data_IF_810560387224
#
_entry.id   IF_810560387224
#
_cell.length_a   1.000
_cell.length_b   1.000
_cell.length_c   1.000
_cell.angle_alpha   90.00
_cell.angle_beta   90.00
_cell.angle_gamma   90.00
#
_symmetry.space_group_name_H-M   'P 1'
#
loop_
_entity.id
_entity.type
_entity.pdbx_description
1 polymer ?
#
# COMPACT_ATOMS: atom_id res chain seq x y z
N UNK A 1 4.44 21.99 -12.92
CA UNK A 1 5.60 21.03 -12.66
C UNK A 1 6.93 21.78 -11.33
N UNK A 2 7.21 21.60 -10.92
CA UNK A 2 8.76 22.19 -9.72
C UNK A 2 9.69 21.36 -10.35
N UNK A 3 10.52 21.66 -11.29
CA UNK A 3 11.71 20.77 -11.95
C UNK A 3 12.95 20.74 -10.24
N UNK A 4 12.98 19.76 -9.93
CA UNK A 4 13.61 19.20 -8.94
C UNK A 4 15.51 18.99 -9.23
N UNK A 5 16.72 19.65 -9.29
CA UNK A 5 17.99 19.73 -9.85
C UNK A 5 18.56 18.80 -9.08
N UNK A 6 19.01 17.73 -9.63
CA UNK A 6 20.02 16.76 -8.91
C UNK A 6 21.00 17.74 -8.51
N UNK A 7 21.62 18.29 -9.33
CA UNK A 7 22.67 19.48 -8.88
C UNK A 7 22.63 19.63 -7.11
N UNK A 8 21.62 20.03 -6.70
CA UNK A 8 21.46 20.71 -5.60
C UNK A 8 21.00 19.38 -4.19
N UNK A 9 21.59 18.55 -4.68
CA UNK A 9 21.06 17.13 -3.67
C UNK A 9 22.15 16.05 -4.14
N UNK A 10 22.34 15.46 -3.18
CA UNK A 10 23.16 14.34 -2.98
C UNK A 10 23.08 13.35 -3.91
N UNK A 11 23.98 13.21 -4.63
CA UNK A 11 23.55 12.01 -5.78
C UNK A 11 23.39 10.06 -4.77
N UNK A 12 22.64 10.30 -4.53
CA UNK A 12 21.69 9.14 -3.98
C UNK A 12 20.46 8.38 -4.63
N UNK A 13 20.94 6.98 -4.82
CA UNK A 13 19.50 6.51 -4.78
C UNK A 13 19.04 5.49 -3.82
N UNK A 14 17.62 5.76 -3.73
CA UNK A 14 17.12 5.12 -2.79
C UNK A 14 16.74 3.76 -3.15
N UNK A 15 16.30 2.98 -2.68
CA UNK A 15 15.50 2.03 -2.48
C UNK A 15 14.76 0.83 -0.82
N UNK A 16 13.52 1.75 -1.13
CA UNK A 16 12.75 1.47 0.28
C UNK A 16 11.40 0.42 -0.17
N UNK A 17 11.70 -0.83 0.50
CA UNK A 17 10.38 -1.48 0.56
C UNK A 17 10.88 -3.25 0.95
N UNK A 18 10.03 -3.62 1.18
CA UNK A 18 10.14 -5.42 1.28
C UNK A 18 11.20 -6.29 0.06
N UNK A 19 12.13 -6.63 1.06
CA UNK A 19 13.22 -7.08 0.20
C UNK A 19 12.82 -8.42 -0.31
N UNK A 20 11.68 -8.50 -1.17
CA UNK A 20 11.59 -9.29 -2.50
C UNK A 20 11.39 -9.25 -3.41
N UNK A 21 11.19 -10.42 -3.99
CA UNK A 21 11.06 -10.65 -5.83
C UNK A 21 9.77 -9.67 -6.63
N UNK A 22 9.12 -9.67 -5.72
CA UNK A 22 7.92 -8.94 -5.96
C UNK A 22 7.87 -7.55 -6.03
N UNK A 23 9.13 -7.00 -5.35
CA UNK A 23 9.64 -5.33 -5.26
C UNK A 23 10.48 -5.12 -6.45
N UNK A 24 11.09 -6.01 -6.84
CA UNK A 24 11.93 -6.20 -7.85
C UNK A 24 13.43 -6.02 -7.42
N UNK A 25 13.24 -6.50 -6.36
CA UNK A 25 15.05 -6.19 -5.46
C UNK A 25 15.60 -7.59 -6.34
N UNK A 26 15.77 -8.29 -6.76
CA UNK A 26 16.94 -8.81 -8.20
C UNK A 26 17.00 -8.41 -9.35
N UNK A 27 15.92 -7.22 -9.77
CA UNK A 27 16.83 -6.30 -10.29
C UNK A 27 17.91 -5.25 -10.16
N UNK A 28 17.32 -4.85 -8.80
CA UNK A 28 18.52 -3.83 -8.03
C UNK A 28 19.79 -5.31 -7.70
N UNK A 29 19.64 -6.23 -7.33
CA UNK A 29 20.79 -7.18 -7.19
C UNK A 29 21.62 -7.34 -8.40
N UNK A 30 21.01 -7.29 -10.23
CA UNK A 30 22.03 -7.28 -11.35
C UNK A 30 22.42 -5.95 -11.24
N UNK A 31 21.51 -4.63 -10.93
CA UNK A 31 22.56 -3.40 -10.92
C UNK A 31 23.35 -3.36 -10.01
N UNK A 32 23.42 -3.68 -9.24
CA UNK A 32 24.46 -3.87 -7.78
C UNK A 32 25.74 -4.58 -7.98
N UNK A 33 25.57 -5.47 -9.21
CA UNK A 33 26.56 -6.40 -9.37
C UNK A 33 27.42 -6.14 -10.82
N UNK A 34 26.57 -5.76 -12.02
CA UNK A 34 26.54 -5.40 -13.34
C UNK A 34 27.42 -4.18 -13.43
N UNK A 35 26.54 -3.68 -12.89
CA UNK A 35 26.80 -1.59 -12.75
C UNK A 35 27.22 -0.74 -12.09
N UNK A 36 27.85 -2.03 -10.96
CA UNK A 36 28.74 -1.32 -9.53
C UNK A 36 29.19 0.06 -9.59
N UNK A 37 30.48 0.20 -11.01
CA UNK A 37 31.55 0.94 -11.49
C UNK A 37 30.74 1.86 -12.40
N UNK A 38 30.14 2.06 -12.94
CA UNK A 38 29.67 2.90 -13.85
C UNK A 38 28.70 3.87 -13.19
N UNK A 39 27.78 3.75 -12.50
CA UNK A 39 27.74 4.70 -11.34
C UNK A 39 28.16 6.08 -10.81
N UNK A 40 29.41 6.55 -11.36
CA UNK A 40 30.86 7.48 -10.85
C UNK A 40 30.34 7.24 -9.56
N UNK A 41 29.95 8.47 -8.70
CA UNK A 41 30.10 8.93 -7.51
C UNK A 41 28.76 8.67 -6.96
N UNK A 42 27.84 8.14 -7.51
CA UNK A 42 26.39 7.75 -6.92
C UNK A 42 26.34 6.64 -5.84
N UNK A 43 25.54 6.77 -4.85
CA UNK A 43 25.74 6.08 -3.60
C UNK A 43 24.25 5.17 -3.40
N UNK A 44 23.90 3.68 -3.20
CA UNK A 44 22.85 3.12 -3.20
C UNK A 44 22.75 3.20 -1.22
N UNK A 45 21.27 3.53 -1.37
CA UNK A 45 21.03 3.57 -0.04
C UNK A 45 19.51 2.77 0.34
N UNK A 46 19.46 1.55 0.77
CA UNK A 46 19.13 0.17 0.73
C UNK A 46 17.97 0.25 2.40
N UNK A 47 16.63 0.20 2.03
CA UNK A 47 15.77 0.08 3.20
C UNK A 47 14.54 -0.74 3.46
N UNK A 48 14.87 -1.59 4.13
CA UNK A 48 14.06 -2.59 4.33
C UNK A 48 14.79 -4.44 4.60
N UNK A 49 13.20 -5.04 4.72
CA UNK A 49 13.88 -6.42 5.34
C UNK A 49 12.94 -7.73 4.17
N UNK A 50 13.51 -8.65 4.01
CA UNK A 50 12.66 -9.73 3.38
C UNK A 50 13.82 -10.88 2.61
N UNK A 51 13.17 -12.00 2.07
CA UNK A 51 14.57 -13.05 1.49
C UNK A 51 15.69 -12.64 1.02
N UNK A 52 15.92 -11.37 0.57
CA UNK A 52 17.40 -11.08 -0.55
C UNK A 52 17.99 -9.93 1.06
N UNK A 53 17.77 -10.00 1.85
CA UNK A 53 18.39 -8.93 2.86
C UNK A 53 19.78 -9.28 2.78
N UNK A 54 20.14 -10.58 2.95
CA UNK A 54 21.70 -11.38 3.20
C UNK A 54 22.16 -10.59 1.90
N UNK A 55 21.13 -11.59 1.06
CA UNK A 55 22.45 -11.40 -0.34
C UNK A 55 22.30 -10.28 -0.99
N UNK A 56 21.83 -8.73 -0.12
CA UNK A 56 22.31 -6.70 -0.46
C UNK A 56 23.43 -6.65 0.57
N UNK A 57 23.31 -7.74 2.00
CA UNK A 57 24.43 -7.34 2.58
C UNK A 57 25.47 -7.77 2.18
N UNK A 58 25.89 -8.89 1.68
CA UNK A 58 27.11 -9.35 1.21
C UNK A 58 27.58 -8.31 0.10
N UNK A 59 26.55 -7.33 -0.42
CA UNK A 59 27.31 -5.94 -1.82
C UNK A 59 27.65 -4.97 -0.92
N UNK A 60 27.60 -4.83 0.52
CA UNK A 60 27.69 -3.59 1.12
C UNK A 60 29.03 -2.91 0.70
N UNK A 61 29.47 -1.88 0.87
CA UNK A 61 30.83 -0.90 0.58
C UNK A 61 30.55 0.47 1.00
N UNK A 62 31.02 1.37 0.53
CA UNK A 62 30.89 2.61 0.58
C UNK A 62 30.20 3.56 -0.43
N UNK A 63 30.20 2.70 -1.39
CA UNK A 63 28.99 3.12 -2.44
C UNK A 63 27.52 2.02 -2.32
N UNK A 64 27.07 1.46 -1.14
CA UNK A 64 25.95 0.58 -1.26
C UNK A 64 25.93 0.21 0.56
N UNK A 65 25.02 0.95 0.89
CA UNK A 65 24.49 0.70 2.29
C UNK A 65 23.04 -0.06 2.27
N UNK A 66 23.01 -0.67 3.90
CA UNK A 66 21.77 -1.67 3.62
C UNK A 66 21.74 -1.42 4.84
N UNK A 67 20.61 -0.73 4.98
CA UNK A 67 20.06 0.13 6.68
C UNK A 67 19.14 -0.97 7.49
N UNK A 68 18.07 -1.89 6.37
CA UNK A 68 17.59 -2.67 7.33
C UNK A 68 16.43 -2.30 7.27
N UNK A 69 14.88 -2.25 8.49
CA UNK A 69 14.07 -1.72 8.83
C UNK A 69 14.44 -0.59 9.75
N UNK A 70 14.09 0.97 9.13
CA UNK A 70 14.41 1.97 10.16
C UNK A 70 13.40 2.70 10.52
N UNK A 71 13.27 3.83 11.63
CA UNK A 71 12.21 4.30 11.81
C UNK A 71 11.65 5.08 10.82
N UNK A 72 10.79 6.02 10.39
CA UNK A 72 10.61 7.33 9.38
C UNK A 72 10.75 8.22 9.61
N UNK A 73 11.32 8.65 10.45
CA UNK A 73 11.90 9.97 11.09
C UNK A 73 13.96 9.95 10.02
N UNK A 74 14.38 8.63 10.36
CA UNK A 74 15.03 8.48 9.86
C UNK A 74 15.65 8.60 8.10
N UNK A 75 14.17 7.60 7.42
CA UNK A 75 13.43 7.01 6.20
C UNK A 75 13.32 8.73 5.49
N UNK A 76 12.80 9.77 6.28
CA UNK A 76 12.53 11.18 5.67
C UNK A 76 13.70 11.95 5.86
N UNK A 77 14.77 11.97 6.19
CA UNK A 77 15.75 12.70 6.09
C UNK A 77 16.63 11.91 4.85
N UNK A 78 17.03 10.66 4.51
CA UNK A 78 16.72 10.11 3.34
C UNK A 78 16.55 10.48 2.34
N UNK A 79 15.27 10.46 2.29
CA UNK A 79 14.13 11.10 1.48
C UNK A 79 14.23 12.50 0.98
N UNK A 80 14.34 13.43 1.79
CA UNK A 80 15.32 15.02 1.56
C UNK A 80 16.36 15.07 1.08
N UNK A 81 17.16 14.37 1.58
CA UNK A 81 18.88 14.23 0.47
C UNK A 81 19.15 13.37 -0.75
N UNK A 82 17.92 12.57 -0.86
CA UNK A 82 18.67 12.00 -2.16
C UNK A 82 17.95 12.63 -3.97
N UNK A 83 18.65 12.06 -4.71
CA UNK A 83 18.13 12.96 -5.50
C UNK A 83 17.37 11.74 -6.17
N UNK A 84 16.88 11.10 -6.41
CA UNK A 84 16.28 9.57 -7.18
C UNK A 84 16.09 8.32 -6.28
N UNK A 85 14.58 8.09 -5.65
CA UNK A 85 13.82 6.54 -5.68
C UNK A 85 14.20 5.78 -6.59
N UNK A 86 14.61 4.81 -6.37
CA UNK A 86 14.18 3.79 -7.63
C UNK A 86 12.84 2.71 -6.87
N UNK A 87 12.02 2.68 -7.94
CA UNK A 87 11.33 1.90 -7.27
C UNK A 87 10.66 0.81 -8.58
N UNK A 88 11.02 -0.28 -8.92
CA UNK A 88 11.54 -1.33 -10.19
C UNK A 88 10.26 -2.66 -9.31
N UNK A 89 8.48 -1.98 -8.76
CA UNK A 89 7.97 -2.83 -8.17
C UNK A 89 7.46 -3.63 -9.24
N UNK A 90 7.52 -5.01 -9.23
CA UNK A 90 6.88 -6.01 -10.99
C UNK A 90 5.39 -6.29 -10.49
N UNK A 91 4.99 -5.92 -9.25
CA UNK A 91 3.47 -5.95 -8.67
C UNK A 91 2.54 -4.70 -9.16
N UNK A 92 1.39 -4.96 -8.93
CA UNK A 92 0.53 -3.78 -9.40
C UNK A 92 0.70 -3.37 -8.25
N UNK A 93 0.85 -1.60 -7.76
CA UNK A 93 0.80 -1.27 -6.46
C UNK A 93 -0.61 -0.58 -6.60
N UNK A 94 -0.78 -0.47 -5.13
CA UNK A 94 -2.37 0.43 -5.05
C UNK A 94 -2.19 1.31 -4.37
N UNK A 95 -1.11 1.77 -3.74
CA UNK A 95 -1.35 3.27 -3.04
C UNK A 95 -0.25 3.32 -3.08
N UNK A 96 0.68 3.21 -3.44
CA UNK A 96 2.70 3.61 -3.69
C UNK A 96 3.02 4.26 -2.53
N UNK A 97 2.87 4.37 -1.24
CA UNK A 97 3.20 4.77 -0.13
C UNK A 97 4.33 5.50 -0.26
N UNK A 98 5.59 4.58 -0.66
CA UNK A 98 6.92 4.58 -0.94
C UNK A 98 7.46 5.84 -1.56
N UNK A 99 6.65 5.87 -2.56
CA UNK A 99 6.41 6.85 -3.85
C UNK A 99 5.73 8.09 -3.38
N UNK A 100 4.84 8.36 -2.41
CA UNK A 100 4.36 8.99 -1.81
C UNK A 100 5.35 9.88 -1.07
N UNK A 101 5.83 9.17 -0.15
CA UNK A 101 6.65 9.66 0.92
C UNK A 101 7.94 10.28 0.03
N UNK A 102 8.32 9.75 -0.85
CA UNK A 102 9.59 9.94 -1.82
C UNK A 102 8.91 11.50 -2.48
N UNK A 103 8.36 11.40 -3.07
CA UNK A 103 7.70 12.98 -3.71
C UNK A 103 7.33 13.74 -2.99
N UNK A 104 6.59 13.73 -1.50
CA UNK A 104 6.38 14.30 -0.60
C UNK A 104 8.08 15.09 -0.20
N UNK A 105 8.92 14.79 -0.12
CA UNK A 105 10.33 15.35 0.39
C UNK A 105 10.80 15.54 -0.79
N UNK A 106 10.08 16.27 -2.34
CA UNK A 106 10.76 16.25 -3.34
C UNK A 106 11.86 15.73 -4.06
N UNK A 107 11.23 14.45 -3.81
CA UNK A 107 12.36 13.37 -4.24
C UNK A 107 11.47 13.10 -5.33
N UNK A 108 12.12 12.91 -6.57
CA UNK A 108 11.58 12.35 -7.49
C UNK A 108 11.87 10.32 -7.90
N UNK A 109 11.02 9.55 -7.98
CA UNK A 109 10.52 8.35 -8.46
C UNK A 109 10.65 7.61 -9.99
N UNK A 110 11.93 6.84 -9.83
CA UNK A 110 11.76 5.99 -11.43
C UNK A 110 11.61 4.98 -11.46
N UNK A 111 10.91 3.89 -11.99
CA UNK A 111 10.45 2.38 -11.84
C UNK A 111 9.31 2.42 -12.66
N UNK A 112 8.59 1.20 -12.80
CA UNK A 112 7.53 0.86 -13.32
C UNK A 112 6.67 1.58 -13.09
N UNK A 113 5.66 2.47 -14.00
CA UNK A 113 4.56 3.11 -13.92
C UNK A 113 3.34 2.08 -14.54
N UNK A 114 2.88 1.29 -13.44
CA UNK A 114 1.77 1.12 -13.37
C UNK A 114 1.31 0.39 -11.99
N UNK A 115 -0.26 0.15 -12.13
CA UNK A 115 -1.08 0.55 -10.98
C UNK A 115 -1.37 1.78 -10.71
N UNK A 116 -1.35 1.63 -8.88
CA UNK A 116 -1.29 3.13 -8.28
C UNK A 116 0.50 3.97 -8.63
N UNK A 117 1.15 3.10 -9.52
CA UNK A 117 2.09 4.26 -9.42
C UNK A 117 2.12 4.79 -10.51
N UNK A 118 1.22 4.76 -11.85
CA UNK A 118 1.01 4.88 -13.01
C UNK A 118 1.07 6.79 -13.03
N UNK A 119 0.16 7.15 -11.59
CA UNK A 119 -0.17 8.98 -12.17
C UNK A 119 1.05 9.55 -11.29
N UNK A 120 2.10 8.98 -10.48
CA UNK A 120 3.40 9.21 -9.72
C UNK A 120 4.60 8.89 -10.21
N UNK A 121 4.87 8.46 -11.60
CA UNK A 121 5.74 8.34 -12.42
C UNK A 121 5.35 9.24 -13.68
N UNK A 122 6.44 10.20 -13.85
CA UNK A 122 6.20 10.77 -15.22
C UNK A 122 6.99 9.66 -16.44
N UNK A 123 6.39 9.84 -17.92
CA UNK A 123 7.46 9.27 -18.53
C UNK A 123 8.34 9.82 -18.80
N UNK A 124 9.25 10.65 -18.40
CA UNK A 124 10.36 10.50 -18.65
C UNK A 124 11.26 9.81 -17.14
N UNK A 125 10.42 9.32 -15.95
CA UNK A 125 11.22 8.62 -15.13
C UNK A 125 10.75 7.34 -15.41
N UNK A 126 9.73 6.68 -16.57
CA UNK A 126 9.32 5.41 -16.30
C UNK A 126 10.42 4.59 -17.08
N UNK A 127 10.75 3.37 -16.79
CA UNK A 127 11.71 2.31 -16.63
C UNK A 127 10.50 1.69 -17.68
N UNK A 128 11.70 1.07 -18.77
CA UNK A 128 11.10 -0.57 -19.83
C UNK A 128 11.34 -1.42 -19.08
N UNK A 129 10.35 -2.69 -18.78
CA UNK A 129 10.36 -3.89 -18.34
C UNK A 129 11.15 -5.12 -19.11
N UNK A 130 11.65 -4.59 -20.62
CA UNK A 130 12.16 -5.40 -20.57
C UNK A 130 13.79 -5.06 -21.01
N UNK A 131 14.52 -4.22 -20.64
CA UNK A 131 15.92 -3.86 -20.34
C UNK A 131 15.58 -2.80 -19.25
N UNK A 132 14.91 -3.67 -17.85
CA UNK A 132 14.90 -2.56 -16.66
C UNK A 132 16.13 -1.83 -16.36
N UNK A 133 17.76 -2.62 -16.46
CA UNK A 133 18.95 -2.25 -16.28
C UNK A 133 19.43 -0.52 -16.78
N UNK A 134 19.36 -1.03 -17.99
CA UNK A 134 19.48 -0.32 -19.22
C UNK A 134 18.98 1.45 -18.97
N UNK A 135 17.17 0.80 -19.00
CA UNK A 135 16.48 1.84 -18.96
C UNK A 135 17.21 2.90 -18.05
N UNK A 136 16.91 2.24 -16.54
CA UNK A 136 17.15 2.55 -15.22
C UNK A 136 18.20 3.59 -15.33
N UNK A 137 19.52 3.33 -16.02
CA UNK A 137 20.86 3.84 -15.81
C UNK A 137 20.46 5.30 -17.31
N UNK A 138 19.61 5.34 -17.93
CA UNK A 138 19.35 6.01 -19.19
C UNK A 138 18.93 7.23 -18.97
N UNK A 139 17.87 6.63 -17.79
CA UNK A 139 16.58 7.33 -16.96
C UNK A 139 17.64 8.56 -15.85
N UNK A 140 18.43 8.25 -15.24
CA UNK A 140 19.24 8.44 -14.30
C UNK A 140 20.32 9.22 -14.58
N UNK A 141 20.82 9.16 -15.59
CA UNK A 141 22.22 9.89 -15.78
C UNK A 141 21.41 11.05 -16.43
N UNK A 142 20.56 11.74 -16.91
CA UNK A 142 19.65 12.98 -16.70
C UNK A 142 19.43 13.09 -15.54
N UNK A 143 20.28 14.59 -15.21
CA UNK A 143 20.33 14.89 -13.87
C UNK A 143 19.76 15.99 -13.43
N UNK A 144 18.56 16.34 -14.70
CA UNK A 144 17.29 17.08 -14.47
C UNK A 144 16.33 15.95 -14.08
N UNK A 145 15.93 15.73 -13.04
CA UNK A 145 14.73 15.06 -12.85
C UNK A 145 13.45 15.85 -12.83
N UNK A 146 12.21 15.49 -13.70
CA UNK A 146 10.99 16.27 -13.27
C UNK A 146 10.58 15.76 -12.29
N UNK A 147 9.77 16.55 -11.67
CA UNK A 147 8.64 16.57 -10.36
C UNK A 147 7.93 16.22 -11.26
N UNK A 148 6.55 15.77 -10.74
CA UNK A 148 5.28 15.86 -11.08
C UNK A 148 4.82 16.74 -9.88
N UNK A 149 3.76 17.19 -9.92
CA UNK A 149 3.10 18.45 -9.16
C UNK A 149 3.18 17.07 -7.85
N UNK A 150 3.76 17.99 -6.71
CA UNK A 150 3.54 17.20 -5.34
C UNK A 150 2.40 17.35 -4.42
N UNK A 151 1.90 18.52 -4.46
CA UNK A 151 0.42 18.82 -4.08
C UNK A 151 -0.50 18.00 -3.96
N UNK A 152 -0.99 17.47 -5.10
CA UNK A 152 -2.03 16.08 -5.36
C UNK A 152 -1.50 15.38 -3.96
N UNK A 153 -0.23 14.98 -3.58
CA UNK A 153 0.36 14.05 -3.11
C UNK A 153 0.55 14.29 -1.45
N UNK A 154 0.93 15.46 -1.31
CA UNK A 154 1.35 15.95 -0.17
C UNK A 154 0.06 15.88 1.63
N UNK A 155 0.98 15.73 2.28
CA UNK A 155 0.45 15.91 3.76
C UNK A 155 -0.62 16.29 3.94
N UNK A 156 -0.30 17.45 3.43
CA UNK A 156 -1.63 18.67 3.27
C UNK A 156 -2.89 18.19 3.13
N UNK A 157 -2.37 18.28 1.62
CA UNK A 157 -3.69 17.81 0.64
C UNK A 157 -4.62 15.99 1.56
N UNK A 158 -3.77 15.31 1.59
CA UNK A 158 -4.01 14.21 3.03
C UNK A 158 -5.02 15.05 3.75
N UNK A 159 -4.78 15.45 4.99
CA UNK A 159 -5.47 15.93 6.05
C UNK A 159 -6.09 16.83 5.93
N UNK A 160 -6.11 17.43 4.61
CA UNK A 160 -7.63 18.25 3.99
C UNK A 160 -8.36 17.44 3.94
N UNK A 161 -8.32 16.64 3.13
CA UNK A 161 -9.50 15.51 2.89
C UNK A 161 -9.54 14.65 3.89
N UNK A 162 -8.82 14.56 5.41
CA UNK A 162 -9.38 13.78 6.54
C UNK A 162 -10.15 14.79 7.23
N UNK A 163 -9.96 16.31 7.52
CA UNK A 163 -10.97 17.18 7.82
C UNK A 163 -12.16 17.06 7.44
N UNK A 164 -12.61 16.91 5.91
CA UNK A 164 -13.40 16.93 5.34
C UNK A 164 -14.39 15.78 5.91
N UNK A 165 -13.58 15.00 5.58
CA UNK A 165 -14.54 13.33 5.95
C UNK A 165 -14.78 13.29 7.25
N UNK A 166 -14.24 13.65 8.15
CA UNK A 166 -14.28 13.15 9.69
C UNK A 166 -14.72 14.80 10.15
N UNK A 167 -15.70 15.55 9.90
CA UNK A 167 -16.48 16.48 10.31
C UNK A 167 -17.27 16.05 10.72
N UNK A 168 -17.75 16.52 11.99
CA UNK A 168 -18.62 16.38 12.97
C UNK A 168 -18.15 14.80 14.28
N UNK A 169 -17.09 14.27 13.70
CA UNK A 169 -16.84 13.41 14.31
C UNK A 169 -15.90 13.57 15.71
N UNK A 170 -15.86 13.09 16.58
CA UNK A 170 -15.44 13.14 17.85
C UNK A 170 -14.29 12.45 17.91
N UNK A 171 -14.58 10.69 18.31
CA UNK A 171 -14.72 9.33 18.26
C UNK A 171 -14.66 8.72 17.35
N UNK A 172 -13.13 8.01 16.70
CA UNK A 172 -12.73 7.44 15.68
C UNK A 172 -12.52 5.97 16.34
N UNK A 173 -12.98 5.37 15.91
CA UNK A 173 -12.16 3.36 16.49
C UNK A 173 -11.96 3.05 14.74
N UNK A 174 -10.56 2.74 14.62
CA UNK A 174 -9.73 2.56 13.49
C UNK A 174 -9.72 1.40 13.74
N UNK A 175 -9.87 0.44 12.88
CA UNK A 175 -9.99 -1.52 12.36
C UNK A 175 -8.84 -1.70 11.94
N UNK A 176 -7.82 -2.31 11.91
CA UNK A 176 -6.84 -2.89 11.23
C UNK A 176 -6.65 -4.38 11.68
N UNK A 177 -6.27 -5.59 10.59
CA UNK A 177 -6.11 -6.66 10.86
C UNK A 177 -4.31 -6.84 11.78
N UNK A 178 -3.64 -6.06 11.41
CA UNK A 178 -2.72 -5.56 12.24
C UNK A 178 -2.33 -4.01 13.13
N UNK A 179 -1.78 -4.15 13.52
CA UNK A 179 -1.31 -2.75 14.32
C UNK A 179 0.28 -2.09 14.70
N UNK A 180 1.47 -3.52 14.42
CA UNK A 180 2.64 -3.34 14.39
C UNK A 180 2.91 -2.80 12.89
N UNK A 181 3.91 -2.07 12.65
CA UNK A 181 4.27 -1.56 11.40
C UNK A 181 5.38 -2.64 10.24
N UNK A 182 4.20 -3.50 9.59
CA UNK A 182 5.00 -5.10 8.77
C UNK A 182 4.67 -4.61 7.52
N UNK A 183 3.84 -3.43 7.82
CA UNK A 183 3.43 -3.72 5.84
C UNK A 183 3.19 -1.90 5.50
N UNK A 184 2.41 -1.92 4.22
CA UNK A 184 2.12 -0.35 4.01
C UNK A 184 1.09 0.14 4.57
N UNK A 185 -0.11 -1.00 4.34
CA UNK A 185 -1.44 -0.87 4.89
C UNK A 185 -1.81 -0.30 6.54
N UNK A 186 -0.64 -1.23 7.32
CA UNK A 186 -0.76 -0.90 8.60
C UNK A 186 0.43 0.01 8.73
N UNK A 187 1.27 0.34 8.10
CA UNK A 187 2.19 1.97 8.56
C UNK A 187 1.04 3.00 8.36
N UNK A 188 0.14 3.11 7.70
CA UNK A 188 -1.32 4.15 6.86
C UNK A 188 -2.04 4.20 8.23
N UNK A 189 -1.79 2.86 8.29
CA UNK A 189 -3.32 3.17 9.47
C UNK A 189 -2.96 3.70 10.68
N UNK A 190 -1.60 3.64 10.96
CA UNK A 190 -0.57 4.20 12.20
C UNK A 190 -1.13 6.08 12.14
N UNK A 191 -0.41 6.34 10.69
CA UNK A 191 0.35 7.33 10.22
C UNK A 191 -1.68 8.42 10.20
N UNK A 192 -2.12 7.54 9.72
CA UNK A 192 -3.71 7.92 9.63
C UNK A 192 -4.22 8.44 11.37
N UNK A 193 -3.60 7.26 12.38
CA UNK A 193 -4.01 7.44 13.30
C UNK A 193 -3.82 8.91 13.82
N UNK A 194 -2.55 9.15 13.61
CA UNK A 194 -1.43 10.37 14.33
C UNK A 194 -2.02 11.61 13.75
N UNK A 195 -2.44 11.78 12.45
CA UNK A 195 -2.93 12.75 11.83
C UNK A 195 -3.97 13.18 12.21
N UNK A 196 -5.34 12.25 12.52
CA UNK A 196 -6.52 12.36 13.79
C UNK A 196 -6.35 13.36 14.73
N UNK A 197 -5.35 12.19 15.53
CA UNK A 197 -4.97 13.05 16.32
C UNK A 197 -4.52 14.11 16.72
N UNK A 198 -3.97 14.77 15.57
CA UNK A 198 -2.95 16.17 15.62
C UNK A 198 -4.21 17.47 15.32
N UNK A 199 -5.36 16.81 14.57
CA UNK A 199 -6.30 17.52 14.03
C UNK A 199 -7.24 17.58 15.76
N UNK A 200 -6.97 16.78 16.56
CA UNK A 200 -7.81 17.12 17.92
C UNK A 200 -8.84 15.82 18.02
N UNK A 201 -8.87 14.59 17.27
CA UNK A 201 -10.05 13.74 17.45
C UNK A 201 -9.40 12.75 18.25
N UNK A 202 -10.00 12.01 19.23
CA UNK A 202 -10.13 11.14 20.30
C UNK A 202 -10.07 9.83 19.17
N UNK A 203 -8.90 9.14 18.92
CA UNK A 203 -8.55 7.34 18.13
C UNK A 203 -8.32 6.22 18.84
N UNK A 204 -8.89 5.41 18.69
CA UNK A 204 -8.49 4.33 19.16
C UNK A 204 -8.16 3.27 18.22
N UNK A 205 -7.13 2.38 17.99
CA UNK A 205 -7.02 1.50 16.87
C UNK A 205 -6.91 -0.12 17.81
N UNK A 206 -7.88 -0.58 17.01
CA UNK A 206 -7.99 -2.13 17.21
C UNK A 206 -7.17 -2.82 15.98
N UNK A 207 -6.25 -4.03 16.22
CA UNK A 207 -6.00 -5.22 15.61
C UNK A 207 -4.66 -6.04 16.57
N UNK A 208 -4.42 -6.67 15.63
CA UNK A 208 -3.14 -8.01 15.81
C UNK A 208 -1.97 -7.53 16.03
N UNK A 209 -1.56 -7.54 17.19
CA UNK A 209 0.07 -7.04 17.49
C UNK A 209 1.17 -8.19 16.15
N UNK A 210 0.64 -9.22 16.75
CA UNK A 210 1.89 -10.28 15.70
C UNK A 210 0.98 -10.84 14.20
N UNK A 211 1.57 -10.61 13.11
CA UNK A 211 0.99 -11.16 12.47
C UNK A 211 1.67 -12.69 12.24
N UNK A 212 0.40 -13.62 11.97
CA UNK A 212 1.04 -15.17 11.95
C UNK A 212 2.07 -15.53 10.74
N UNK A 213 2.22 -16.66 10.78
CA UNK A 213 3.59 -17.04 9.51
C UNK A 213 3.20 -16.44 8.10
N UNK A 214 3.57 -17.20 7.10
CA UNK A 214 3.42 -16.83 5.96
C UNK A 214 2.65 -17.79 5.07
N UNK A 215 2.68 -18.57 5.81
CA UNK A 215 1.89 -20.02 5.42
C UNK A 215 0.44 -20.01 6.03
N UNK A 216 0.47 -19.62 7.29
CA UNK A 216 -0.63 -19.51 7.96
C UNK A 216 -2.02 -18.26 7.17
N UNK A 217 -0.84 -17.34 6.71
CA UNK A 217 -1.53 -16.22 6.21
C UNK A 217 -2.53 -16.66 5.43
N UNK A 218 -1.80 -17.68 3.91
CA UNK A 218 -2.60 -17.86 2.85
C UNK A 218 -3.74 -18.99 3.62
N UNK A 219 -3.94 -19.55 4.34
CA UNK A 219 -4.75 -20.37 5.33
C UNK A 219 -5.96 -19.75 6.67
N UNK A 220 -5.90 -18.26 6.56
CA UNK A 220 -6.75 -18.04 7.36
C UNK A 220 -7.64 -18.47 7.31
N UNK A 221 -8.56 -17.92 5.86
CA UNK A 221 -10.12 -18.25 5.20
C UNK A 221 -10.58 -19.52 5.99
N UNK A 222 -9.75 -20.57 6.66
CA UNK A 222 -10.06 -21.81 7.27
C UNK A 222 -9.78 -21.65 8.59
N UNK A 223 -9.39 -20.55 8.99
CA UNK A 223 -9.20 -20.46 10.75
C UNK A 223 -10.44 -19.53 10.88
N UNK A 224 -11.79 -19.09 9.91
CA UNK A 224 -12.79 -18.36 10.48
C UNK A 224 -13.65 -18.27 11.03
N UNK A 225 -13.84 -19.87 11.74
CA UNK A 225 -14.82 -19.90 12.77
C UNK A 225 -14.41 -19.68 14.17
N UNK A 226 -13.23 -19.35 13.91
CA UNK A 226 -12.11 -18.78 15.50
C UNK A 226 -11.98 -18.17 15.68
N UNK A 227 -12.16 -16.94 14.56
CA UNK A 227 -12.40 -15.17 14.52
C UNK A 227 -13.66 -15.11 15.08
N UNK A 228 -14.61 -15.78 15.59
CA UNK A 228 -15.49 -15.27 16.84
C UNK A 228 -15.31 -14.59 17.83
N UNK A 229 -13.87 -15.18 18.98
CA UNK A 229 -13.76 -14.20 19.70
C UNK A 229 -12.77 -12.84 19.71
N UNK A 230 -12.46 -12.82 18.31
CA UNK A 230 -12.29 -11.30 17.47
C UNK A 230 -13.00 -10.44 17.64
N UNK A 231 -14.29 -10.80 16.79
CA UNK A 231 -15.59 -10.26 16.54
C UNK A 231 -16.20 -10.10 17.87
N UNK A 232 -16.21 -10.52 19.28
CA UNK A 232 -16.99 -10.57 20.53
C UNK A 232 -15.71 -9.23 21.33
N UNK A 233 -14.33 -9.02 20.68
CA UNK A 233 -13.24 -7.84 21.02
C UNK A 233 -14.03 -6.69 20.39
N UNK A 234 -14.45 -6.42 18.80
CA UNK A 234 -14.37 -5.69 18.51
C UNK A 234 -15.97 -5.08 18.75
N UNK A 235 -16.69 -6.05 19.20
CA UNK A 235 -18.09 -5.43 19.85
C UNK A 235 -17.80 -4.87 20.90
N UNK A 236 -17.29 -5.15 21.93
CA UNK A 236 -16.77 -4.77 23.24
C UNK A 236 -16.35 -3.36 22.95
N UNK A 237 -15.09 -2.94 22.24
CA UNK A 237 -14.75 -1.75 21.86
C UNK A 237 -15.63 -1.00 21.39
N UNK A 238 -16.20 -1.23 20.57
CA UNK A 238 -17.53 -0.38 19.81
C UNK A 238 -18.31 -0.12 20.87
N UNK A 239 -19.08 -0.96 21.69
CA UNK A 239 -20.19 -0.58 22.81
C UNK A 239 -19.19 0.16 23.86
N UNK A 240 -17.89 -0.24 24.36
CA UNK A 240 -16.81 0.44 25.24
C UNK A 240 -16.58 2.40 25.11
N UNK A 241 -15.85 2.47 23.65
CA UNK A 241 -15.61 3.70 23.26
C UNK A 241 -16.48 4.17 22.68
N UNK A 242 -17.82 4.03 21.66
CA UNK A 242 -18.82 4.33 21.59
C UNK A 242 -18.53 5.39 21.06
N UNK A 243 -17.94 4.44 19.27
CA UNK A 243 -17.13 5.64 18.38
C UNK A 243 -17.95 6.67 17.52
N UNK A 244 -18.47 7.53 17.06
CA UNK A 244 -18.97 8.55 16.01
C UNK A 244 -18.66 7.81 14.41
N UNK A 245 -17.38 7.14 14.23
CA UNK A 245 -17.05 6.68 13.03
C UNK A 245 -16.17 5.51 13.53
N UNK A 246 -16.57 4.27 13.11
CA UNK A 246 -15.67 2.61 12.49
C UNK A 246 -14.97 3.12 11.60
N UNK A 247 -13.58 3.11 11.21
CA UNK A 247 -12.67 3.18 10.04
C UNK A 247 -12.28 2.02 9.77
N UNK A 248 -12.19 0.88 8.98
CA UNK A 248 -11.59 -0.03 8.65
C UNK A 248 -10.63 -0.04 7.65
N UNK A 249 -9.46 -0.54 8.00
CA UNK A 249 -8.25 -0.60 7.00
C UNK A 249 -8.06 -1.77 6.43
N UNK A 250 -7.69 -3.03 6.93
CA UNK A 250 -7.69 -4.46 6.79
C UNK A 250 -8.49 -4.76 7.26
N UNK A 251 -9.48 -5.89 6.41
CA UNK A 251 -10.28 -6.70 7.48
C UNK A 251 -10.15 -8.01 6.76
N UNK A 252 -9.19 -8.56 5.58
CA UNK A 252 -9.64 -9.85 5.19
C UNK A 252 -8.56 -10.85 5.84
N UNK A 253 -7.83 -10.48 6.69
CA UNK A 253 -6.72 -11.65 7.65
C UNK A 253 -7.63 -11.71 9.20
N UNK A 254 -7.18 -10.32 9.70
CA UNK A 254 -7.16 -11.22 10.98
C UNK A 254 -8.47 -10.88 11.54
N UNK A 255 -9.43 -9.83 11.17
CA UNK A 255 -10.80 -9.40 11.55
C UNK A 255 -11.62 -10.42 10.87
N UNK A 256 -12.04 -10.53 9.26
CA UNK A 256 -12.93 -11.45 8.66
C UNK A 256 -14.22 -11.11 9.04
N UNK A 257 -15.06 -11.92 8.32
CA UNK A 257 -16.16 -12.22 8.12
C UNK A 257 -16.90 -12.01 9.51
N UNK A 258 -16.39 -12.14 10.70
CA UNK A 258 -17.14 -12.08 11.73
C UNK A 258 -16.94 -10.63 12.20
N UNK A 259 -16.19 -9.95 12.08
CA UNK A 259 -15.91 -8.75 12.40
C UNK A 259 -16.31 -7.88 11.57
N UNK A 260 -16.78 -8.09 10.38
CA UNK A 260 -17.28 -7.38 9.03
C UNK A 260 -18.61 -7.22 9.83
N UNK A 261 -19.54 -8.23 10.28
CA UNK A 261 -20.74 -8.69 10.57
C UNK A 261 -20.85 -7.63 11.43
N UNK A 262 -19.99 -7.66 12.71
CA UNK A 262 -20.48 -6.99 14.00
C UNK A 262 -19.95 -5.17 13.64
N UNK A 263 -19.33 -4.67 12.87
CA UNK A 263 -19.31 -3.80 12.24
C UNK A 263 -20.27 -2.95 11.69
N UNK A 264 -20.69 -3.96 10.70
CA UNK A 264 -22.11 -3.75 9.92
C UNK A 264 -23.04 -3.32 10.65
N UNK A 265 -23.55 -4.24 11.49
CA UNK A 265 -24.47 -4.05 12.63
C UNK A 265 -24.38 -2.89 13.31
N UNK A 266 -23.73 -2.22 13.75
CA UNK A 266 -23.45 -1.12 14.61
C UNK A 266 -24.20 -0.14 13.85
N UNK A 267 -25.09 0.47 14.77
CA UNK A 267 -26.04 1.54 14.37
C UNK A 267 -26.06 2.92 14.75
N UNK A 268 -24.89 3.21 15.17
CA UNK A 268 -24.64 4.16 15.91
C UNK A 268 -23.45 5.30 15.52
N UNK A 269 -22.25 4.64 14.79
CA UNK A 269 -21.33 4.91 14.34
C UNK A 269 -21.46 4.75 12.47
N UNK A 270 -21.13 6.09 12.14
CA UNK A 270 -20.42 5.61 10.31
C UNK A 270 -19.45 4.89 10.30
N UNK A 271 -19.84 3.92 9.22
CA UNK A 271 -18.65 2.46 8.46
C UNK A 271 -18.00 3.39 7.71
N UNK A 272 -16.85 3.61 7.69
CA UNK A 272 -15.63 3.83 6.49
C UNK A 272 -14.91 2.38 6.33
N UNK A 273 -14.53 2.19 4.77
CA UNK A 273 -13.10 1.40 4.17
C UNK A 273 -12.29 1.76 3.72
N UNK A 274 -11.07 1.51 3.95
CA UNK A 274 -10.01 2.07 2.98
C UNK A 274 -9.82 1.00 2.22
N UNK A 275 -9.32 0.63 0.79
CA UNK A 275 -9.36 -0.49 -0.10
C UNK A 275 -7.78 -0.35 -0.65
N UNK A 276 -6.90 -1.05 0.39
CA UNK A 276 -5.32 -0.57 0.86
C UNK A 276 -4.58 -2.26 0.38
N UNK A 277 -5.35 -2.91 0.37
CA UNK A 277 -5.27 -4.58 -0.84
C UNK A 277 -6.06 -4.51 -1.41
N UNK A 278 -6.13 -4.72 -3.08
CA UNK A 278 -6.89 -6.09 -3.90
C UNK A 278 -7.10 -7.15 -3.01
N UNK A 279 -6.85 -7.96 -2.34
CA UNK A 279 -6.91 -9.19 -1.70
C UNK A 279 -8.77 -9.40 -1.50
N UNK A 280 -9.91 -8.64 -1.10
CA UNK A 280 -11.10 -8.67 -1.64
C UNK A 280 -11.57 -8.68 -3.19
N UNK A 281 -10.56 -8.54 -3.94
CA UNK A 281 -10.73 -8.52 -5.76
C UNK A 281 -10.30 -9.77 -6.20
N UNK A 282 -9.06 -9.91 -5.55
CA UNK A 282 -8.04 -11.03 -6.34
C UNK A 282 -7.60 -12.12 -5.31
N UNK A 283 -7.52 -13.60 -6.14
CA UNK A 283 -7.04 -14.66 -4.99
C UNK A 283 -5.90 -14.80 -4.57
N UNK A 284 -5.10 -13.86 -5.27
CA UNK A 284 -3.43 -13.54 -4.66
C UNK A 284 -2.74 -12.64 -5.47
N UNK A 285 -3.08 -11.44 -4.50
CA UNK A 285 -2.72 -9.87 -4.72
C UNK A 285 -1.17 -9.49 -4.70
N UNK A 286 -0.38 -10.46 -4.26
CA UNK A 286 1.02 -10.25 -4.07
C UNK A 286 1.61 -11.03 -5.91
N UNK A 287 0.80 -11.77 -6.60
CA UNK A 287 1.00 -12.08 -7.51
C UNK A 287 0.91 -11.56 -9.24
N UNK A 288 -0.06 -10.29 -9.08
CA UNK A 288 -0.66 -9.57 -10.09
C UNK A 288 0.42 -8.92 -10.44
N UNK A 289 1.05 -9.16 -11.34
CA UNK A 289 1.70 -8.09 -12.32
C UNK A 289 1.28 -6.91 -13.62
N UNK A 290 0.33 -7.70 -13.96
CA UNK A 290 -0.42 -6.89 -15.26
C UNK A 290 -2.40 -7.13 -15.00
N UNK A 291 -2.30 -5.93 -15.35
CA UNK A 291 -4.02 -5.82 -15.15
C UNK A 291 -4.72 -6.94 -15.57
N UNK A 292 -4.31 -7.68 -16.65
CA UNK A 292 -5.23 -8.57 -17.04
C UNK A 292 -5.54 -9.68 -16.36
N UNK A 293 -4.31 -9.84 -15.24
CA UNK A 293 -4.77 -11.00 -14.31
C UNK A 293 -5.35 -10.84 -13.27
N UNK A 294 -6.20 -9.82 -13.03
CA UNK A 294 -7.00 -9.46 -12.16
C UNK A 294 -8.50 -9.92 -12.63
N UNK A 295 -9.32 -10.62 -11.35
CA UNK A 295 -10.38 -11.28 -12.27
C UNK A 295 -11.06 -9.81 -12.68
N UNK A 296 -11.85 -9.67 -13.72
CA UNK A 296 -13.11 -8.90 -14.59
C UNK A 296 -13.95 -8.57 -13.67
N UNK A 297 -14.49 -9.98 -12.81
CA UNK A 297 -15.68 -9.80 -11.44
C UNK A 297 -15.60 -10.41 -10.18
N UNK A 298 -15.77 -10.27 -9.30
CA UNK A 298 -16.29 -11.47 -8.18
C UNK A 298 -16.71 -12.61 -8.47
N UNK A 299 -16.71 -13.04 -9.73
CA UNK A 299 -17.33 -14.36 -9.61
C UNK A 299 -16.42 -15.41 -9.84
N UNK A 300 -17.05 -16.78 -9.12
CA UNK A 300 -15.93 -17.62 -8.93
C UNK A 300 -15.11 -18.19 -10.29
N UNK A 301 -16.20 -18.40 -11.51
CA UNK A 301 -15.49 -18.33 -12.60
C UNK A 301 -14.72 -17.52 -13.44
N UNK A 302 -14.54 -15.87 -13.19
CA UNK A 302 -13.77 -15.04 -13.19
C UNK A 302 -12.39 -15.60 -12.16
N UNK A 303 -12.48 -15.83 -10.84
CA UNK A 303 -11.49 -15.95 -9.74
C UNK A 303 -10.62 -17.41 -9.96
N UNK A 304 -11.17 -18.28 -10.86
CA UNK A 304 -10.75 -19.39 -11.18
C UNK A 304 -9.85 -19.55 -12.46
N UNK A 305 -10.21 -18.74 -13.58
CA UNK A 305 -10.04 -18.61 -15.09
C UNK A 305 -8.47 -19.11 -15.06
N UNK A 306 -7.66 -19.78 -15.70
CA UNK A 306 -6.57 -20.40 -16.01
C UNK A 306 -6.04 -21.42 -15.07
N UNK A 307 -7.00 -21.84 -14.00
CA UNK A 307 -6.25 -22.14 -13.10
C UNK A 307 -6.69 -23.82 -12.93
N UNK A 308 -5.62 -24.96 -12.89
CA UNK A 308 -5.68 -26.04 -13.35
C UNK A 308 -5.35 -26.76 -12.43
N UNK A 309 -4.52 -26.59 -11.28
CA UNK A 309 -4.69 -27.74 -9.92
C UNK A 309 -5.52 -27.67 -9.41
N UNK A 310 -5.95 -28.70 -8.98
CA UNK A 310 -7.22 -29.14 -7.83
C UNK A 310 -7.00 -28.94 -6.83
N UNK A 311 -5.51 -28.56 -5.76
CA UNK A 311 -5.62 -27.61 -4.95
C UNK A 311 -5.48 -26.27 -4.55
N UNK A 312 -5.33 -25.82 -5.40
CA UNK A 312 -5.21 -24.30 -5.66
C UNK A 312 -6.46 -24.00 -5.88
N UNK A 313 -7.47 -24.80 -6.98
CA UNK A 313 -8.91 -24.77 -7.16
C UNK A 313 -9.89 -24.25 -5.86
N UNK A 314 -9.55 -25.30 -4.85
CA UNK A 314 -9.69 -25.53 -3.89
C UNK A 314 -9.36 -24.25 -2.90
N UNK A 315 -8.45 -23.88 -2.75
CA UNK A 315 -7.98 -22.82 -1.58
C UNK A 315 -8.43 -21.43 -2.79
N UNK A 316 -8.62 -21.05 -3.76
CA UNK A 316 -9.13 -20.37 -3.92
C UNK A 316 -10.59 -20.62 -4.22
N UNK A 317 -11.63 -21.26 -3.97
CA UNK A 317 -12.55 -21.53 -3.87
C UNK A 317 -12.91 -21.15 -2.37
N UNK A 318 -12.35 -21.60 -1.23
CA UNK A 318 -12.30 -21.38 0.04
C UNK A 318 -11.90 -19.68 0.39
N UNK A 319 -10.89 -19.35 -0.06
CA UNK A 319 -10.79 -17.72 0.00
C UNK A 319 -11.90 -16.84 -1.19
N UNK A 320 -12.32 -17.60 -2.07
CA UNK A 320 -13.65 -16.87 -2.78
C UNK A 320 -14.79 -16.70 -1.63
N UNK A 321 -15.66 -17.87 -1.29
CA UNK A 321 -16.56 -17.93 -0.18
C UNK A 321 -16.45 -16.64 0.71
N UNK A 322 -15.37 -16.46 1.48
CA UNK A 322 -14.71 -15.95 2.60
C UNK A 322 -14.74 -15.13 2.02
N UNK A 323 -14.30 -14.51 0.94
CA UNK A 323 -14.36 -12.67 0.30
C UNK A 323 -15.89 -12.31 0.47
N UNK A 324 -16.85 -13.27 -0.30
CA UNK A 324 -18.29 -12.90 -0.71
C UNK A 324 -18.74 -12.73 0.46
N UNK A 325 -17.94 -13.55 1.81
CA UNK A 325 -19.22 -13.10 3.23
C UNK A 325 -18.90 -12.24 3.89
N UNK A 326 -17.41 -11.74 3.61
CA UNK A 326 -16.90 -10.13 3.61
C UNK A 326 -17.77 -8.86 2.79
N UNK A 327 -18.03 -9.10 1.78
CA UNK A 327 -18.49 -8.36 1.04
C UNK A 327 -20.38 -8.39 1.40
N UNK A 328 -20.68 -9.14 1.82
CA UNK A 328 -22.14 -9.52 1.96
C UNK A 328 -21.97 -7.66 3.29
N UNK A 329 -21.25 -7.97 4.09
CA UNK A 329 -20.92 -6.88 5.40
C UNK A 329 -20.93 -5.71 4.51
N UNK A 330 -19.77 -5.87 4.23
CA UNK A 330 -18.96 -4.48 3.72
C UNK A 330 -19.71 -3.06 2.54
N UNK A 331 -20.27 -3.50 1.68
CA UNK A 331 -21.21 -3.34 0.90
C UNK A 331 -22.07 -2.34 1.61
N UNK A 332 -22.55 -2.25 3.01
CA UNK A 332 -23.56 -1.77 3.79
C UNK A 332 -22.80 -0.75 4.54
N UNK A 333 -21.14 0.00 4.43
CA UNK A 333 -20.51 0.61 5.02
C UNK A 333 -21.28 1.91 4.35
N UNK A 334 -20.77 3.04 4.50
CA UNK A 334 -21.44 4.28 4.19
C UNK A 334 -20.17 5.13 3.27
N UNK A 335 -18.89 4.64 3.44
CA UNK A 335 -17.73 5.65 2.56
C UNK A 335 -16.79 4.36 2.51
N UNK A 336 -16.50 4.13 0.90
CA UNK A 336 -15.27 3.19 0.37
C UNK A 336 -14.38 3.85 -0.10
N UNK A 337 -13.58 4.46 0.58
CA UNK A 337 -11.90 5.34 0.31
C UNK A 337 -11.50 4.37 -0.89
N UNK A 338 -10.73 5.30 -1.45
CA UNK A 338 -9.55 4.36 -2.52
C UNK A 338 -8.82 5.56 -2.60
N UNK A 339 -6.98 4.49 -2.65
CA UNK A 339 -6.05 5.35 -2.68
C UNK A 339 -5.13 5.17 -3.53
N UNK A 340 -6.19 5.30 -5.36
CA UNK A 340 -5.94 5.63 -6.32
C UNK A 340 -7.04 5.16 -7.30
N UNK A 341 -7.42 6.16 -8.43
CA UNK A 341 -8.22 5.86 -9.52
C UNK A 341 -7.92 4.55 -10.06
N UNK A 342 -6.94 4.39 -9.70
CA UNK A 342 -6.78 2.34 -10.43
C UNK A 342 -7.38 1.01 -9.81
N UNK A 343 -7.66 1.45 -8.32
CA UNK A 343 -8.57 0.41 -8.12
C UNK A 343 -9.97 0.91 -8.39
N UNK A 344 -10.53 1.57 -8.30
CA UNK A 344 -11.86 2.29 -8.64
C UNK A 344 -12.38 1.18 -10.27
N UNK A 345 -11.27 1.22 -10.91
CA UNK A 345 -12.13 0.40 -12.11
C UNK A 345 -12.38 -1.25 -11.70
N UNK A 346 -12.03 -1.74 -10.77
CA UNK A 346 -11.91 -2.90 -10.14
C UNK A 346 -12.84 -3.28 -9.10
N UNK A 347 -13.32 -2.60 -8.36
CA UNK A 347 -14.56 -2.48 -7.37
C UNK A 347 -15.71 -2.69 -8.22
N UNK A 348 -16.81 -3.65 -7.09
CA UNK A 348 -17.86 -4.26 -7.82
C UNK A 348 -18.44 -3.02 -8.12
N UNK A 349 -19.41 -2.78 -8.71
CA UNK A 349 -20.24 -1.87 -9.05
C UNK A 349 -21.42 -1.59 -8.31
N UNK A 350 -21.94 -2.34 -7.45
CA UNK A 350 -22.83 -1.59 -6.20
C UNK A 350 -21.88 -0.97 -4.78
N UNK A 351 -21.08 -0.93 -5.59
CA UNK A 351 -20.20 -0.01 -4.41
C UNK A 351 -20.40 0.89 -4.75
N UNK A 352 -19.92 1.65 -6.48
CA UNK A 352 -19.53 2.62 -6.57
C UNK A 352 -19.92 4.06 -6.51
N UNK A 353 -21.47 3.75 -5.87
CA UNK A 353 -22.37 4.97 -5.72
C UNK A 353 -21.78 5.40 -4.23
N UNK A 354 -21.27 4.40 -3.31
CA UNK A 354 -20.54 4.94 -2.47
C UNK A 354 -18.86 4.83 -2.58
N UNK A 355 -18.04 4.77 -3.48
CA UNK A 355 -16.92 4.84 -3.50
C UNK A 355 -16.47 6.61 -3.59
N UNK A 356 -15.60 6.99 -2.54
CA UNK A 356 -15.22 8.21 -2.26
C UNK A 356 -13.77 8.12 -2.80
N UNK A 357 -13.36 8.53 -3.70
CA UNK A 357 -11.90 8.52 -4.20
C UNK A 357 -11.29 9.66 -3.32
N UNK A 358 -10.37 8.52 -2.44
CA UNK A 358 -9.52 9.50 -1.46
C UNK A 358 -8.63 10.01 -2.46
N UNK A 359 -8.72 10.19 -3.53
CA UNK A 359 -7.60 11.00 -4.37
C UNK A 359 -7.31 12.08 -3.70
N UNK A 360 -6.12 12.80 -3.52
CA UNK A 360 -5.30 13.17 -4.08
C UNK A 360 -5.72 14.20 -5.69
N UNK A 361 -6.38 13.91 -6.00
CA UNK A 361 -6.39 14.18 -7.66
C UNK A 361 -8.33 14.66 -7.76
N UNK A 362 -8.97 15.33 -6.59
CA UNK A 362 -10.05 15.97 -6.99
C UNK A 362 -9.77 17.82 -7.13
N UNK A 363 -9.56 17.79 -7.92
CA UNK A 363 -9.61 19.24 -8.81
C UNK A 363 -11.39 19.10 -8.58
N UNK A 364 -12.52 19.95 -8.19
CA UNK A 364 -13.37 20.11 -7.86
C UNK A 364 -13.34 21.10 -8.93
N UNK A 365 -13.70 20.50 -10.28
CA UNK A 365 -14.32 21.16 -11.91
C UNK A 365 -15.66 22.18 -11.40
N UNK A 366 -15.63 23.08 -10.58
CA UNK A 366 -16.97 24.12 -10.85
C UNK A 366 -16.46 25.37 -11.63
#
# INVERSE_FOLDING_TARGET
>A
MQKVNAKNRDKIFLFVGRLEKEKGVDILLKILDDKRNTAGDWKWHIFGDGSFFDALKKRESNKIIVHGNVSTKILNTFFKKASLTFMPSRFLETFGLVALESLSNGTPVCGFAKGGLADMIPPSLTIDEAHPIDSFFEKAQNNHFELIDTEPFSYQTWEKNLIKHTKGTKKILLISDYISRIGGAETYTINLKNSLESIGKTVRIIGCKKSPSPLMRKLLFLMTPFAFWRAQKIKTEVRTFGPDLIWCGTITRYIGPWGARVIAKDRNSKKYITHHDIGLICPRPSKIYHETQIPKSLTLSSWLRGERNILSILLILGKWLYVQWIWRYIRTFDIHLLPSKWIKKHLPRNVERKVFEHTIFEEEKT
#
